data_IF_642989540714
#
_entry.id   IF_642989540714
#
_cell.length_a   1.000
_cell.length_b   1.000
_cell.length_c   1.000
_cell.angle_alpha   90.00
_cell.angle_beta   90.00
_cell.angle_gamma   90.00
#
_symmetry.space_group_name_H-M   'P 1'
#
loop_
_entity.id
_entity.type
_entity.pdbx_description
1 polymer ?
#
# COMPACT_ATOMS: atom_id res chain seq x y z
N UNK A 1 -22.54 1.05 -24.65
CA UNK A 1 -22.40 0.53 -23.22
C UNK A 1 -23.83 -0.09 -22.63
N UNK A 2 -23.55 -1.34 -22.10
CA UNK A 2 -24.65 -1.82 -21.37
C UNK A 2 -25.32 -0.98 -20.60
N UNK A 3 -24.14 -0.42 -19.90
CA UNK A 3 -24.62 0.65 -18.41
C UNK A 3 -24.86 2.14 -18.72
N UNK A 4 -24.52 2.67 -19.72
CA UNK A 4 -25.00 3.74 -20.53
C UNK A 4 -26.49 3.64 -20.75
N UNK A 5 -27.38 2.61 -20.98
CA UNK A 5 -28.29 2.56 -21.15
C UNK A 5 -29.09 1.95 -20.08
N UNK A 6 -28.46 1.41 -19.20
CA UNK A 6 -29.53 1.01 -18.04
C UNK A 6 -29.18 2.03 -17.17
N UNK A 7 -28.60 2.67 -17.13
CA UNK A 7 -28.41 4.32 -16.11
C UNK A 7 -27.96 3.72 -14.62
N UNK A 8 -27.05 2.28 -14.75
CA UNK A 8 -27.00 1.44 -13.41
C UNK A 8 -25.19 0.96 -13.83
N UNK A 9 -24.23 0.89 -13.08
CA UNK A 9 -23.15 0.05 -12.66
C UNK A 9 -23.19 -0.75 -11.62
N UNK A 10 -23.06 -1.90 -11.62
CA UNK A 10 -22.75 -2.89 -10.67
C UNK A 10 -21.34 -2.78 -10.16
N UNK A 11 -21.05 -3.23 -9.00
CA UNK A 11 -19.41 -3.10 -8.35
C UNK A 11 -19.62 -4.32 -7.49
N UNK A 12 -18.79 -5.06 -7.59
CA UNK A 12 -18.88 -6.84 -7.32
C UNK A 12 -17.50 -7.15 -5.97
N UNK A 13 -16.76 -6.35 -6.67
CA UNK A 13 -14.96 -6.45 -6.33
C UNK A 13 -14.97 -5.81 -4.92
N UNK A 14 -15.49 -5.16 -4.41
CA UNK A 14 -15.52 -4.33 -2.96
C UNK A 14 -16.62 -4.56 -2.26
N UNK A 15 -16.75 -4.34 -1.18
CA UNK A 15 -17.93 -3.90 -0.17
C UNK A 15 -18.13 -2.57 0.26
N UNK A 16 -19.75 -2.51 0.41
CA UNK A 16 -19.84 -1.56 0.27
C UNK A 16 -19.67 -0.41 0.86
N UNK A 17 -18.69 -0.38 2.48
CA UNK A 17 -17.91 0.22 2.96
C UNK A 17 -16.90 1.21 2.35
N UNK A 18 -16.40 0.37 1.67
CA UNK A 18 -15.01 0.59 0.19
C UNK A 18 -15.62 1.52 -0.86
N UNK A 19 -16.55 0.98 -1.30
CA UNK A 19 -17.48 2.06 -2.21
C UNK A 19 -17.99 3.37 -1.89
N UNK A 20 -18.95 3.08 -0.57
CA UNK A 20 -19.38 4.20 -0.20
C UNK A 20 -18.22 5.78 0.11
N UNK A 21 -17.20 4.68 0.48
CA UNK A 21 -16.17 5.77 1.66
C UNK A 21 -15.35 6.58 0.30
N UNK A 22 -14.62 5.52 -0.83
CA UNK A 22 -14.48 6.09 -2.12
C UNK A 22 -15.10 6.52 -2.91
N UNK A 23 -16.32 6.66 -3.03
CA UNK A 23 -16.94 7.81 -3.68
C UNK A 23 -17.04 9.04 -2.60
N UNK A 24 -17.07 9.34 -1.14
CA UNK A 24 -16.93 10.17 -0.56
C UNK A 24 -15.68 11.24 -0.42
N UNK A 25 -14.80 10.45 -0.76
CA UNK A 25 -13.65 10.99 -0.99
C UNK A 25 -13.40 11.79 -2.67
N UNK A 26 -14.21 10.88 -3.38
CA UNK A 26 -14.13 12.01 -4.64
C UNK A 26 -14.76 13.30 -4.56
N UNK A 27 -15.91 12.95 -3.79
CA UNK A 27 -16.83 14.49 -3.61
C UNK A 27 -16.09 15.42 -2.69
N UNK A 28 -15.87 14.68 -2.18
CA UNK A 28 -15.27 15.91 -0.53
C UNK A 28 -13.76 16.48 -0.45
N UNK A 29 -12.98 15.59 -1.40
CA UNK A 29 -11.40 15.58 -1.12
C UNK A 29 -11.06 15.18 0.22
N UNK A 30 -12.11 15.08 1.39
CA UNK A 30 -11.54 14.87 2.56
C UNK A 30 -11.45 13.47 3.17
N UNK A 31 -10.61 13.11 3.81
CA UNK A 31 -9.95 11.62 4.59
C UNK A 31 -10.47 12.04 6.21
N UNK A 32 -10.71 10.98 6.23
CA UNK A 32 -11.26 10.37 7.67
C UNK A 32 -9.56 10.48 8.24
N UNK A 33 -9.29 10.88 9.32
CA UNK A 33 -7.76 10.64 9.52
C UNK A 33 -7.53 9.06 10.20
N UNK A 34 -8.76 8.97 11.03
CA UNK A 34 -8.66 7.31 11.42
C UNK A 34 -9.28 5.89 10.88
N UNK A 35 -8.52 6.05 9.17
CA UNK A 35 -8.66 4.55 8.77
C UNK A 35 -7.94 3.54 9.25
N UNK A 36 -8.22 2.42 9.04
CA UNK A 36 -7.75 1.20 10.05
C UNK A 36 -6.21 0.90 8.57
N UNK A 37 -5.50 0.07 8.69
CA UNK A 37 -4.58 -0.73 7.83
C UNK A 37 -5.04 -1.02 6.50
N UNK A 38 -6.27 -1.94 7.16
CA UNK A 38 -7.15 -2.99 5.92
C UNK A 38 -8.24 -1.95 5.32
N UNK A 39 -8.61 -1.27 5.61
CA UNK A 39 -9.55 -0.23 5.22
C UNK A 39 -8.70 0.68 4.21
N UNK A 40 -7.54 1.28 4.40
CA UNK A 40 -6.90 1.84 3.69
C UNK A 40 -6.14 0.62 2.00
N UNK A 41 -5.66 0.00 2.57
CA UNK A 41 -5.66 -1.44 1.62
C UNK A 41 -6.61 -1.37 0.80
N UNK A 42 -7.63 -1.72 1.10
CA UNK A 42 -8.66 -1.42 0.39
C UNK A 42 -9.42 -0.81 -0.44
N UNK A 43 -9.08 0.59 0.10
CA UNK A 43 -9.42 1.81 -1.23
C UNK A 43 -8.03 2.33 -1.60
N UNK A 44 -6.78 1.63 -1.62
CA UNK A 44 -6.01 1.76 -2.23
C UNK A 44 -6.21 0.69 -3.44
N UNK A 45 -6.64 -0.46 -3.39
CA UNK A 45 -7.06 -1.10 -4.46
C UNK A 45 -8.14 -0.56 -5.11
N UNK A 46 -9.06 -0.04 -4.39
CA UNK A 46 -10.46 1.05 -5.26
C UNK A 46 -9.61 2.11 -6.00
N UNK A 47 -8.98 2.59 -5.33
CA UNK A 47 -8.48 4.02 -6.34
C UNK A 47 -7.60 3.38 -7.33
N UNK A 48 -6.85 2.24 -7.36
CA UNK A 48 -6.18 1.70 -8.19
C UNK A 48 -6.70 0.69 -9.47
N UNK A 49 -7.74 0.47 -9.03
CA UNK A 49 -8.92 -0.52 -10.40
C UNK A 49 -9.06 0.90 -10.87
N UNK A 50 -9.87 1.95 -10.36
CA UNK A 50 -10.69 2.49 -10.92
C UNK A 50 -9.62 3.98 -11.76
N UNK A 51 -8.05 3.65 -11.74
CA UNK A 51 -7.50 4.71 -11.69
C UNK A 51 -7.46 6.11 -11.35
N UNK A 52 -7.82 6.10 -10.62
CA UNK A 52 -8.21 7.47 -9.55
C UNK A 52 -7.12 8.10 -8.53
N UNK A 53 -5.91 8.21 -9.85
CA UNK A 53 -4.31 8.44 -9.16
C UNK A 53 -3.78 9.54 -8.19
N UNK A 54 -4.89 10.44 -8.14
CA UNK A 54 -4.82 11.69 -7.05
C UNK A 54 -5.16 10.95 -6.21
N UNK A 55 -6.02 10.27 -5.63
CA UNK A 55 -6.49 9.73 -4.15
C UNK A 55 -5.91 8.41 -3.70
N UNK A 56 -4.99 7.67 -4.86
CA UNK A 56 -4.34 6.13 -5.00
C UNK A 56 -3.19 6.76 -3.88
N UNK A 57 -2.54 8.01 -4.57
CA UNK A 57 -1.26 8.61 -3.56
C UNK A 57 -1.36 9.22 -2.61
N UNK A 58 -2.54 9.57 -2.17
CA UNK A 58 -3.10 9.91 -0.92
C UNK A 58 -3.02 9.04 0.07
N UNK A 59 -3.62 7.97 -0.09
CA UNK A 59 -3.65 6.87 0.59
C UNK A 59 -2.17 6.17 1.01
N UNK A 60 -1.81 5.91 -0.37
CA UNK A 60 -0.19 5.73 -0.39
C UNK A 60 0.56 6.13 0.77
N UNK A 61 0.08 7.39 0.53
CA UNK A 61 1.06 8.42 2.01
C UNK A 61 0.31 8.73 2.99
N UNK A 62 -0.59 8.02 3.46
CA UNK A 62 -1.60 7.88 4.77
C UNK A 62 -0.80 6.57 5.41
N UNK A 63 -0.65 5.50 3.98
CA UNK A 63 -0.32 3.83 4.81
C UNK A 63 1.21 4.03 5.27
N UNK A 64 2.15 5.34 4.31
CA UNK A 64 3.60 5.45 4.37
C UNK A 64 3.74 6.06 5.93
N UNK A 65 2.70 6.88 6.45
CA UNK A 65 3.16 7.66 7.75
C UNK A 65 2.83 6.52 8.66
N UNK A 66 2.05 5.55 8.60
CA UNK A 66 1.68 4.44 9.51
C UNK A 66 2.52 3.27 9.54
N UNK A 67 3.46 2.61 8.72
CA UNK A 67 4.41 1.52 8.67
C UNK A 67 4.93 1.87 9.89
N UNK A 68 4.57 0.56 10.98
CA UNK A 68 5.18 0.25 11.91
C UNK A 68 5.80 -1.34 12.02
N UNK A 69 6.56 -1.76 12.29
CA UNK A 69 7.38 -3.17 12.91
C UNK A 69 5.94 -4.10 12.78
N UNK A 70 4.86 -3.97 13.16
CA UNK A 70 3.45 -5.02 12.78
C UNK A 70 3.23 -4.54 12.23
N UNK A 71 3.26 -4.13 11.00
CA UNK A 71 2.30 -3.84 10.00
C UNK A 71 3.32 -3.88 8.51
N UNK A 72 4.40 -3.74 8.37
CA UNK A 72 5.56 -3.36 7.68
C UNK A 72 5.44 -4.70 6.51
N UNK A 73 5.50 -5.90 7.19
CA UNK A 73 5.49 -6.90 6.24
C UNK A 73 4.00 -7.04 4.94
N UNK A 74 2.71 -7.31 5.73
CA UNK A 74 1.88 -6.83 4.98
C UNK A 74 1.38 -5.52 3.98
N UNK A 75 2.42 -4.23 4.37
CA UNK A 75 2.34 -3.50 3.34
C UNK A 75 3.30 -3.48 2.45
N UNK A 76 4.40 -4.50 3.06
CA UNK A 76 5.29 -4.68 1.43
C UNK A 76 4.27 -5.66 0.75
N UNK A 77 3.92 -6.83 1.38
CA UNK A 77 3.25 -7.55 0.53
C UNK A 77 2.06 -6.36 -0.42
N UNK A 78 1.28 -5.64 -0.18
CA UNK A 78 0.26 -4.87 -1.01
C UNK A 78 0.91 -4.11 -1.17
N UNK A 79 2.18 -3.44 -1.50
CA UNK A 79 2.80 -2.96 -2.56
C UNK A 79 3.26 -3.16 -3.65
N UNK A 80 3.88 -4.80 -3.23
CA UNK A 80 4.39 -5.45 -4.65
C UNK A 80 3.14 -5.81 -5.80
N UNK A 81 1.65 -6.31 -4.71
CA UNK A 81 0.62 -6.83 -5.52
C UNK A 81 -0.18 -5.15 -5.89
N UNK A 82 0.07 -4.22 -5.77
CA UNK A 82 -0.93 -2.88 -6.27
C UNK A 82 0.34 -2.26 -6.91
N UNK A 83 1.37 -2.57 -7.54
CA UNK A 83 2.76 -2.12 -7.95
C UNK A 83 2.69 -0.39 -7.46
N UNK A 84 2.85 -0.11 -6.10
CA UNK A 84 2.53 1.00 -5.20
C UNK A 84 4.41 0.79 -5.35
N UNK A 85 5.05 1.53 -5.88
CA UNK A 85 6.38 1.70 -5.97
C UNK A 85 6.99 2.39 -4.89
N UNK A 86 6.19 3.51 -4.33
CA UNK A 86 6.23 4.56 -3.31
C UNK A 86 6.28 4.02 -2.05
N UNK A 87 5.54 3.58 -1.85
CA UNK A 87 5.01 2.31 -0.43
C UNK A 87 5.98 0.75 -0.26
N UNK A 88 6.23 0.62 -1.38
CA UNK A 88 7.04 -0.37 -1.42
C UNK A 88 8.55 0.47 -0.82
N UNK A 89 9.01 0.95 -1.45
CA UNK A 89 10.38 1.47 -1.39
C UNK A 89 10.75 1.94 0.50
N UNK A 90 9.59 3.01 0.92
CA UNK A 90 9.53 2.87 1.80
C UNK A 90 9.54 2.36 2.86
N UNK A 91 8.54 0.73 2.76
CA UNK A 91 8.54 -0.47 3.54
C UNK A 91 9.83 -0.82 3.49
N UNK A 92 10.72 -1.18 2.92
CA UNK A 92 12.17 -1.91 2.68
C UNK A 92 12.93 -0.35 3.29
N UNK A 93 13.29 0.91 3.24
CA UNK A 93 14.08 1.47 4.05
C UNK A 93 13.46 1.59 5.57
N UNK A 94 12.31 0.80 5.94
CA UNK A 94 12.09 0.81 7.01
C UNK A 94 12.76 -0.62 7.75
N UNK A 95 12.71 -1.08 6.90
CA UNK A 95 12.77 -2.86 7.15
C UNK A 95 14.66 -2.84 7.04
N UNK A 96 15.31 -2.09 6.47
CA UNK A 96 16.74 -2.07 6.55
C UNK A 96 17.35 -0.85 7.48
N UNK A 97 16.39 0.02 8.06
CA UNK A 97 16.96 0.65 9.21
C UNK A 97 16.64 -0.03 10.33
N UNK A 98 15.40 -0.76 10.34
CA UNK A 98 15.40 -2.04 11.97
C UNK A 98 16.42 -2.96 11.81
N UNK A 99 17.21 -3.45 10.80
CA UNK A 99 17.88 -4.42 10.64
C UNK A 99 19.35 -4.07 11.01
N UNK A 100 19.62 -2.88 10.60
CA UNK A 100 20.77 -1.88 10.78
C UNK A 100 21.09 -1.66 12.30
N UNK A 101 19.90 -0.60 13.06
CA UNK A 101 19.61 -1.13 14.26
C UNK A 101 19.80 -1.66 14.87
N UNK A 102 19.70 -3.23 15.24
CA UNK A 102 19.82 -4.33 16.19
C UNK A 102 18.73 -4.11 17.07
N UNK A 103 17.25 -3.28 16.43
CA UNK A 103 16.31 -3.72 17.09
C UNK A 103 15.92 -4.89 16.82
N UNK A 104 14.78 -5.80 18.12
CA UNK A 104 14.76 -7.36 18.05
C UNK A 104 14.04 -7.32 16.59
N UNK A 105 14.49 -8.10 15.56
CA UNK A 105 14.12 -8.48 14.33
C UNK A 105 13.06 -9.94 14.71
N UNK A 106 12.48 -10.10 16.01
CA UNK A 106 11.61 -11.23 16.46
C UNK A 106 10.13 -10.29 15.85
N UNK A 107 9.80 -8.97 15.89
CA UNK A 107 8.85 -8.44 15.54
C UNK A 107 8.05 -8.55 14.31
N UNK A 108 9.29 -8.33 13.36
CA UNK A 108 9.16 -8.51 12.23
C UNK A 108 8.71 -9.96 11.51
N UNK A 109 7.33 -10.28 11.35
CA UNK A 109 6.52 -11.41 10.64
C UNK A 109 7.40 -12.06 9.69
N UNK A 110 7.91 -13.31 9.43
CA UNK A 110 8.82 -13.91 8.49
C UNK A 110 8.08 -13.18 7.56
N UNK A 111 8.80 -12.48 6.61
CA UNK A 111 8.82 -11.78 5.09
C UNK A 111 9.15 -13.64 4.22
N UNK A 112 8.31 -13.72 3.52
CA UNK A 112 8.19 -14.62 2.51
C UNK A 112 9.79 -14.59 2.08
N UNK A 113 10.52 -15.70 1.79
CA UNK A 113 12.03 -15.51 1.19
C UNK A 113 12.00 -15.06 0.31
N UNK A 114 11.21 -15.30 -1.00
CA UNK A 114 11.70 -14.73 -2.13
C UNK A 114 11.42 -12.97 -2.00
N UNK A 115 11.01 -12.24 -1.64
CA UNK A 115 10.72 -10.45 -0.72
C UNK A 115 12.07 -10.39 -0.21
N UNK A 116 12.46 -11.01 0.53
CA UNK A 116 13.70 -11.03 1.52
C UNK A 116 15.30 -10.64 0.06
N UNK A 117 15.24 -12.40 -0.66
CA UNK A 117 15.71 -11.84 -1.63
C UNK A 117 15.80 -10.73 -2.98
N UNK A 118 14.60 -10.60 -2.82
CA UNK A 118 14.49 -9.10 -3.52
C UNK A 118 15.24 -7.75 -2.71
N UNK A 119 14.40 -8.04 -1.19
CA UNK A 119 15.54 -6.56 -0.80
C UNK A 119 16.72 -6.78 -0.56
N UNK A 120 17.62 -7.99 -0.66
CA UNK A 120 18.98 -8.18 -0.36
C UNK A 120 19.65 -7.60 -1.93
N UNK A 121 19.03 -7.91 -2.72
CA UNK A 121 19.26 -7.69 -4.02
C UNK A 121 19.32 -6.15 -4.54
N UNK A 122 18.23 -5.65 -3.99
CA UNK A 122 18.34 -4.46 -4.26
C UNK A 122 19.09 -3.68 -3.63
N UNK A 123 19.62 -4.24 -2.41
CA UNK A 123 20.81 -3.74 -1.30
C UNK A 123 22.09 -3.68 -1.97
N UNK A 124 22.58 -4.42 -2.23
CA UNK A 124 23.77 -4.98 -3.59
C UNK A 124 23.75 -4.14 -4.37
N UNK A 125 22.69 -4.16 -5.22
CA UNK A 125 22.50 -2.71 -6.18
C UNK A 125 22.97 -1.28 -6.03
N UNK A 126 22.42 -0.67 -4.78
CA UNK A 126 22.73 0.25 -4.33
C UNK A 126 23.88 0.37 -3.78
N UNK A 127 24.98 -0.82 -3.27
CA UNK A 127 26.40 -0.72 -2.63
C UNK A 127 27.14 -0.35 -4.17
N UNK A 128 26.91 -1.04 -5.21
CA UNK A 128 27.79 -1.17 -6.79
C UNK A 128 27.64 0.21 -7.23
N UNK A 129 26.52 1.01 -7.59
CA UNK A 129 26.14 1.99 -7.98
C UNK A 129 26.90 3.06 -7.23
N UNK A 130 27.25 3.30 -5.94
CA UNK A 130 28.27 4.21 -5.09
C UNK A 130 29.85 3.81 -5.39
N UNK A 131 30.62 2.98 -5.95
CA UNK A 131 31.87 2.70 -6.53
C UNK A 131 32.36 3.36 -7.75
#
# INVERSE_FOLDING_TARGET
MKESVENKVEIIDFSFNVVETGIKMLYHCNFETSLSIDDSLSLLQFFDKYNIQSLKVKIESLLIAQISAANVCRLTNASILLNSFKLKNECIEFIMAAMASKTPVSEIEILDKDILVNIVQNTFYKIVETQ
#
